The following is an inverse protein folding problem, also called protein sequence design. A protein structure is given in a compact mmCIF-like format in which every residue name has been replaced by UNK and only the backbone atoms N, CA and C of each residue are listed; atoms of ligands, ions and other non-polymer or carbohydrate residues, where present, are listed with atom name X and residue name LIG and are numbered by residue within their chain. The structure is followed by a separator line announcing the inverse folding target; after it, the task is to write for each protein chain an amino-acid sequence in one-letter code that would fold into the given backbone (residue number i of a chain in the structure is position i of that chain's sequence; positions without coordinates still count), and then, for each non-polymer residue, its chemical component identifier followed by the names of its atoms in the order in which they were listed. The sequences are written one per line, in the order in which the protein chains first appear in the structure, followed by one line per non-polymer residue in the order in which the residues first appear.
data_IF_605059475861
#
_entry.id   IF_605059475861
#
_cell.length_a   1.000
_cell.length_b   1.000
_cell.length_c   1.000
_cell.angle_alpha   90.00
_cell.angle_beta   90.00
_cell.angle_gamma   90.00
#
_symmetry.space_group_name_H-M   'P 1'
#
loop_
_entity.id
_entity.type
_entity.pdbx_description
1 polymer ?
#
# COMPACT_ATOMS: atom_id res chain seq x y z
N UNK A 1 21.64 15.78 2.80
CA UNK A 1 21.81 14.01 2.45
C UNK A 1 20.67 13.70 3.35
N UNK A 2 20.21 12.44 3.24
CA UNK A 2 19.32 11.29 4.33
C UNK A 2 17.85 11.64 3.76
N UNK A 3 17.26 12.01 2.44
CA UNK A 3 15.76 12.30 1.60
C UNK A 3 16.37 11.48 0.64
N UNK A 4 15.30 10.28 0.48
CA UNK A 4 15.73 9.51 -1.18
C UNK A 4 14.72 10.18 -1.88
N UNK A 5 15.38 10.74 -2.76
CA UNK A 5 14.78 11.17 -4.25
C UNK A 5 14.76 10.35 -5.05
N UNK A 6 13.52 10.31 -5.82
CA UNK A 6 12.75 10.22 -7.33
C UNK A 6 12.87 11.14 -7.94
N UNK A 7 13.63 10.90 -9.24
CA UNK A 7 14.06 12.10 -10.56
C UNK A 7 12.78 11.54 -11.59
N UNK A 8 11.89 12.07 -11.91
CA UNK A 8 10.82 12.05 -13.04
C UNK A 8 10.59 13.13 -14.02
N UNK A 9 11.34 13.00 -14.93
CA UNK A 9 11.17 13.92 -16.07
C UNK A 9 9.99 13.83 -16.82
N UNK A 10 9.14 14.93 -17.99
CA UNK A 10 8.17 14.22 -18.69
C UNK A 10 8.15 15.20 -20.00
N UNK A 11 7.42 14.51 -20.67
CA UNK A 11 7.88 14.82 -22.16
C UNK A 11 9.08 14.47 -23.34
N UNK A 12 9.22 15.21 -24.29
CA UNK A 12 9.99 14.47 -25.19
C UNK A 12 11.78 15.16 -25.68
N UNK A 13 11.48 16.36 -24.52
CA UNK A 13 12.82 16.99 -23.92
C UNK A 13 13.53 16.06 -23.48
N UNK A 14 13.59 15.12 -23.08
CA UNK A 14 14.08 14.34 -22.04
C UNK A 14 15.70 13.53 -22.57
N UNK A 15 15.23 12.97 -23.74
CA UNK A 15 16.52 12.46 -24.15
C UNK A 15 17.36 13.60 -24.35
N UNK A 16 17.95 15.02 -23.86
CA UNK A 16 18.89 15.75 -24.17
C UNK A 16 19.71 16.24 -22.86
N UNK A 17 19.83 15.41 -21.77
CA UNK A 17 20.62 15.04 -20.93
C UNK A 17 19.97 14.39 -20.18
N UNK A 18 20.27 12.79 -20.34
CA UNK A 18 20.06 11.73 -19.79
C UNK A 18 21.00 11.98 -18.67
N UNK A 19 22.04 12.15 -18.55
CA UNK A 19 23.34 12.53 -17.53
C UNK A 19 22.66 12.94 -16.51
N UNK A 20 22.30 14.44 -16.75
CA UNK A 20 21.67 15.08 -15.70
C UNK A 20 20.76 14.47 -14.64
N UNK A 21 19.79 13.97 -15.35
CA UNK A 21 18.92 13.12 -14.42
C UNK A 21 19.27 11.77 -13.66
N UNK A 22 20.37 10.99 -14.36
CA UNK A 22 21.01 10.34 -13.56
C UNK A 22 21.57 10.62 -12.64
N UNK A 23 22.59 11.96 -12.71
CA UNK A 23 23.54 12.01 -11.59
C UNK A 23 22.39 12.75 -10.58
N UNK A 24 21.36 13.47 -10.67
CA UNK A 24 20.28 13.34 -9.65
C UNK A 24 19.96 12.13 -8.71
N UNK A 25 19.34 11.43 -9.42
CA UNK A 25 19.22 10.02 -8.93
C UNK A 25 19.72 9.50 -7.98
N UNK A 26 21.01 9.27 -8.66
CA UNK A 26 22.33 8.89 -7.81
C UNK A 26 22.43 9.58 -6.61
N UNK A 27 22.35 11.44 -6.39
CA UNK A 27 22.66 12.17 -5.74
C UNK A 27 21.67 12.02 -4.45
N UNK A 28 20.30 11.66 -5.02
CA UNK A 28 19.08 11.33 -4.25
C UNK A 28 18.86 10.21 -3.65
N UNK A 29 19.70 8.86 -3.97
CA UNK A 29 19.68 7.44 -3.57
C UNK A 29 19.13 6.45 -3.83
N UNK A 30 18.72 6.85 -5.53
CA UNK A 30 17.85 6.13 -6.17
C UNK A 30 18.79 5.47 -7.42
N UNK A 31 19.08 4.51 -8.25
CA UNK A 31 19.65 3.52 -9.03
C UNK A 31 19.20 4.48 -10.27
N UNK A 32 18.24 4.97 -10.63
CA UNK A 32 18.26 5.68 -12.17
C UNK A 32 16.88 7.08 -11.80
N UNK A 33 16.74 7.26 -13.13
CA UNK A 33 15.35 8.34 -12.95
C UNK A 33 14.17 7.38 -13.62
N UNK A 34 13.28 7.97 -13.34
CA UNK A 34 11.49 7.79 -14.03
C UNK A 34 11.93 8.42 -15.76
N UNK A 35 11.24 7.41 -16.58
CA UNK A 35 10.80 8.33 -18.08
C UNK A 35 9.41 8.16 -18.48
N UNK A 36 8.96 9.68 -19.02
CA UNK A 36 7.28 9.32 -19.05
C UNK A 36 7.39 10.45 -20.39
N UNK A 37 7.00 10.29 -21.16
CA UNK A 37 6.78 10.90 -22.91
C UNK A 37 5.08 11.21 -22.87
N UNK A 38 4.38 10.59 -21.85
CA UNK A 38 2.54 10.82 -21.90
C UNK A 38 2.28 10.76 -20.68
N UNK A 39 0.85 11.21 -20.46
CA UNK A 39 0.32 11.02 -19.21
C UNK A 39 0.11 9.94 -18.40
N UNK A 40 -0.05 8.67 -19.29
CA UNK A 40 -0.44 7.59 -18.97
C UNK A 40 1.27 6.45 -18.56
N UNK A 41 1.71 7.13 -19.37
CA UNK A 41 3.60 6.97 -18.88
C UNK A 41 4.08 7.60 -16.99
N UNK A 42 3.42 8.98 -16.98
CA UNK A 42 3.88 9.50 -15.99
C UNK A 42 2.47 8.92 -14.70
N UNK A 43 1.73 8.70 -14.83
CA UNK A 43 0.73 7.55 -14.15
C UNK A 43 1.50 6.52 -13.42
N UNK A 44 1.83 5.61 -14.50
CA UNK A 44 2.78 4.35 -14.20
C UNK A 44 4.01 4.43 -13.57
N UNK A 45 4.41 5.80 -13.60
CA UNK A 45 5.97 5.71 -13.56
C UNK A 45 5.23 6.17 -11.84
N UNK A 46 4.55 6.99 -11.59
CA UNK A 46 4.14 7.29 -10.00
C UNK A 46 3.63 6.48 -9.52
N UNK A 47 2.72 5.21 -9.76
CA UNK A 47 2.39 4.42 -9.33
C UNK A 47 3.61 2.63 -8.93
N UNK A 48 4.47 3.14 -10.13
CA UNK A 48 5.37 2.25 -9.74
C UNK A 48 6.76 2.95 -8.51
N UNK A 49 6.84 4.23 -8.26
CA UNK A 49 7.49 4.76 -7.25
C UNK A 49 6.93 4.90 -6.26
N UNK A 50 5.27 4.83 -5.96
CA UNK A 50 4.75 4.26 -4.63
C UNK A 50 4.89 3.31 -4.16
N UNK A 51 4.96 2.21 -5.18
CA UNK A 51 5.20 0.87 -4.72
C UNK A 51 6.63 0.37 -4.31
N UNK A 52 7.26 1.33 -4.45
CA UNK A 52 8.65 1.02 -3.96
C UNK A 52 8.34 2.26 -2.59
N UNK A 53 8.02 2.90 -2.33
CA UNK A 53 7.60 3.60 -1.00
C UNK A 53 7.48 2.64 0.13
N UNK A 54 6.33 2.28 0.16
CA UNK A 54 5.00 1.80 0.50
C UNK A 54 5.18 0.08 0.01
N UNK A 55 5.91 -0.39 0.28
CA UNK A 55 5.88 -2.05 -0.11
C UNK A 55 4.97 -2.61 0.70
N UNK A 56 3.51 -2.99 0.06
CA UNK A 56 2.40 -3.02 0.61
C UNK A 56 2.52 -4.60 1.23
N UNK A 57 2.27 -3.59 2.49
CA UNK A 57 2.57 -4.65 3.79
C UNK A 57 1.23 -5.47 4.14
N UNK A 58 0.98 -6.30 4.76
CA UNK A 58 -0.14 -6.86 5.18
C UNK A 58 -0.80 -6.63 6.48
N UNK A 59 0.07 -5.93 7.25
CA UNK A 59 -0.33 -5.43 8.57
C UNK A 59 -0.77 -3.66 8.06
N UNK A 60 -2.01 -3.28 8.54
CA UNK A 60 -2.41 -1.91 8.62
C UNK A 60 -2.40 -1.49 9.96
N UNK A 61 -1.81 -0.40 10.25
CA UNK A 61 -2.62 0.55 11.69
C UNK A 61 -3.79 1.03 11.27
N UNK A 62 -4.21 1.24 12.43
CA UNK A 62 -5.85 1.57 12.50
C UNK A 62 -5.75 3.38 13.08
N UNK A 63 -6.16 3.93 12.67
CA UNK A 63 -6.10 5.35 13.15
C UNK A 63 -7.61 5.22 14.38
N UNK A 64 -7.48 6.08 15.40
CA UNK A 64 -7.97 6.09 16.37
C UNK A 64 -8.39 5.59 18.01
N UNK A 65 -9.40 5.49 18.73
CA UNK A 65 -9.57 4.64 19.77
C UNK A 65 -10.11 3.40 19.63
N UNK A 66 -9.67 2.17 19.27
CA UNK A 66 -10.22 0.81 19.85
C UNK A 66 -11.07 0.82 20.86
N UNK A 67 -12.98 0.72 20.69
CA UNK A 67 -13.77 0.35 21.70
C UNK A 67 -13.75 -1.04 22.06
N UNK A 68 -14.12 -1.83 21.07
CA UNK A 68 -13.93 -3.13 21.18
C UNK A 68 -13.96 -3.82 19.38
N UNK A 69 -12.09 -4.51 19.76
CA UNK A 69 -11.81 -5.59 18.28
C UNK A 69 -12.98 -6.69 17.90
N UNK A 70 -13.70 -7.21 19.10
CA UNK A 70 -14.90 -7.87 18.49
C UNK A 70 -15.52 -8.35 17.84
N UNK A 71 -15.95 -6.48 17.26
CA UNK A 71 -17.15 -5.50 16.49
C UNK A 71 -16.47 -5.20 15.16
N UNK A 72 -15.04 -5.92 15.48
CA UNK A 72 -14.63 -5.01 13.70
C UNK A 72 -15.23 -5.94 12.45
N UNK A 73 -15.65 -5.39 11.50
CA UNK A 73 -15.53 -5.80 10.69
C UNK A 73 -14.97 -5.23 9.31
N UNK A 74 -14.51 -6.08 8.38
CA UNK A 74 -13.18 -6.01 7.47
C UNK A 74 -13.28 -6.65 6.18
N UNK A 75 -13.82 -5.45 5.03
CA UNK A 75 -13.82 -5.60 3.94
C UNK A 75 -12.59 -5.40 2.76
N UNK A 76 -12.61 -5.50 1.70
CA UNK A 76 -12.16 -4.64 0.34
C UNK A 76 -12.91 -4.17 -0.52
N UNK A 77 -12.36 -2.91 -0.77
CA UNK A 77 -13.24 -2.37 -2.07
C UNK A 77 -14.75 -2.43 -1.92
N UNK A 78 -15.71 -2.49 -0.84
CA UNK A 78 -16.81 -2.02 -0.78
C UNK A 78 -17.30 -3.67 -0.95
N UNK A 79 -16.56 -4.91 -1.02
CA UNK A 79 -17.16 -6.44 -1.15
C UNK A 79 -17.27 -7.23 -0.18
N UNK A 80 -17.26 -8.12 -0.03
CA UNK A 80 -18.15 -8.87 0.98
C UNK A 80 -17.01 -9.13 2.59
N UNK A 81 -17.75 -9.64 3.55
CA UNK A 81 -17.29 -9.26 5.12
C UNK A 81 -15.92 -10.19 4.43
N UNK A 82 -14.59 -10.18 5.20
CA UNK A 82 -13.66 -11.16 5.48
C UNK A 82 -13.88 -11.60 6.89
N UNK A 83 -13.95 -12.85 7.25
CA UNK A 83 -13.43 -13.61 7.99
C UNK A 83 -12.37 -13.72 9.43
N UNK A 84 -12.59 -13.06 10.59
CA UNK A 84 -11.54 -12.66 11.42
C UNK A 84 -11.14 -14.27 11.41
N UNK A 85 -9.29 -14.34 11.87
CA UNK A 85 -9.28 -16.13 12.45
C UNK A 85 -7.83 -15.97 12.97
N UNK A 86 -7.52 -16.22 13.79
CA UNK A 86 -6.77 -15.99 15.21
C UNK A 86 -5.91 -17.48 14.76
N UNK A 87 -6.32 -18.44 13.86
CA UNK A 87 -4.99 -19.14 13.38
C UNK A 87 -4.55 -18.71 12.43
N UNK A 88 -4.56 -17.18 12.08
CA UNK A 88 -3.36 -16.78 11.12
C UNK A 88 -3.24 -17.48 9.23
N UNK A 89 -4.13 -18.22 9.00
CA UNK A 89 -4.38 -19.05 7.68
C UNK A 89 -4.58 -18.07 6.63
N UNK A 90 -5.89 -17.49 7.05
CA UNK A 90 -6.55 -16.82 6.32
C UNK A 90 -7.13 -15.71 6.65
N UNK A 91 -7.84 -14.73 5.89
CA UNK A 91 -8.50 -13.70 6.89
C UNK A 91 -8.06 -12.67 7.40
N UNK A 92 -8.41 -11.97 8.20
CA UNK A 92 -7.63 -11.07 9.02
C UNK A 92 -7.61 -11.29 10.86
N UNK A 93 -6.55 -11.20 11.59
CA UNK A 93 -6.49 -11.03 12.95
C UNK A 93 -6.13 -9.69 13.59
N UNK A 94 -6.20 -8.62 14.91
CA UNK A 94 -6.21 -7.83 15.14
C UNK A 94 -5.25 -8.37 16.56
N UNK A 95 -3.68 -6.93 16.40
CA UNK A 95 -2.75 -6.85 17.32
C UNK A 95 -3.51 -5.52 18.49
N UNK A 96 -3.88 -5.36 19.62
CA UNK A 96 -4.24 -4.54 20.03
C UNK A 96 -3.07 -4.34 20.90
N UNK A 97 -2.22 -4.59 20.94
CA UNK A 97 -0.84 -3.90 21.49
C UNK A 97 -0.16 -3.24 20.48
N UNK A 98 0.01 -3.23 19.09
CA UNK A 98 0.47 -2.52 18.27
C UNK A 98 -0.97 -1.53 17.45
N UNK A 99 -2.14 -1.72 17.73
CA UNK A 99 -3.11 -1.00 17.10
C UNK A 99 -3.15 -1.74 15.61
N UNK A 100 -3.08 -2.56 15.04
CA UNK A 100 -2.62 -2.99 14.17
C UNK A 100 -3.92 -4.46 13.47
N UNK A 101 -4.19 -4.42 12.05
CA UNK A 101 -4.53 -5.74 11.18
C UNK A 101 -3.90 -6.23 10.69
N UNK A 102 -3.75 -7.53 10.78
CA UNK A 102 -2.94 -8.18 10.05
C UNK A 102 -3.55 -9.10 9.04
N UNK A 103 -3.54 -9.42 7.91
CA UNK A 103 -4.15 -9.76 6.82
C UNK A 103 -3.41 -11.02 6.67
N UNK A 104 -3.84 -11.97 6.02
CA UNK A 104 -3.27 -13.89 5.96
C UNK A 104 -4.31 -14.48 5.07
N UNK A 105 -3.08 -15.37 4.09
CA UNK A 105 -3.46 -15.97 3.28
C UNK A 105 -3.87 -15.29 1.66
N UNK A 106 -4.86 -15.47 1.09
CA UNK A 106 -5.09 -14.66 -0.24
C UNK A 106 -5.33 -13.14 -0.04
N UNK A 107 -6.07 -12.86 1.02
CA UNK A 107 -5.69 -11.41 1.34
C UNK A 107 -4.81 -11.21 1.36
N UNK A 108 -3.92 -11.55 1.92
CA UNK A 108 -2.45 -11.37 2.15
C UNK A 108 -1.87 -11.08 0.65
N UNK A 109 -2.03 -11.88 -0.07
CA UNK A 109 -1.88 -11.67 -1.68
C UNK A 109 -2.63 -11.06 -2.08
N UNK A 110 -3.90 -10.40 -2.11
CA UNK A 110 -4.24 -9.42 -3.11
C UNK A 110 -3.72 -8.12 -2.49
N UNK A 111 -3.43 -7.94 -1.28
CA UNK A 111 -2.47 -6.42 -0.28
C UNK A 111 -2.06 -5.94 -1.23
N UNK A 112 -0.73 -7.23 -0.86
CA UNK A 112 0.59 -7.10 -1.32
C UNK A 112 0.91 -7.11 -2.92
N UNK A 113 -0.38 -7.24 -3.83
CA UNK A 113 -0.24 -7.18 -5.41
C UNK A 113 -0.91 -5.72 -5.46
N UNK A 114 -1.27 -4.81 -4.98
CA UNK A 114 -1.79 -3.49 -5.09
C UNK A 114 -3.38 -3.68 -5.28
N UNK A 115 -3.87 -4.44 -5.78
CA UNK A 115 -5.27 -5.00 -6.21
C UNK A 115 -6.66 -4.44 -5.08
N UNK A 116 -5.86 -4.21 -3.81
CA UNK A 116 -6.99 -3.94 -2.77
C UNK A 116 -6.84 -2.23 -2.82
N UNK A 117 -7.45 -1.75 -3.20
CA UNK A 117 -7.76 -0.22 -3.22
C UNK A 117 -7.81 0.68 -1.63
N UNK A 118 -8.68 0.25 -1.28
CA UNK A 118 -9.08 0.09 -0.28
C UNK A 118 -9.87 -0.94 0.70
N UNK A 119 -9.45 -0.57 2.04
CA UNK A 119 -9.41 -1.66 3.46
C UNK A 119 -10.29 -0.41 4.50
N UNK A 120 -11.51 -0.90 4.67
CA UNK A 120 -12.56 -0.36 5.22
C UNK A 120 -12.71 -1.72 6.51
N UNK A 121 -12.60 -0.83 7.58
CA UNK A 121 -12.64 -1.50 8.89
C UNK A 121 -13.66 -0.39 9.77
N UNK A 122 -15.11 -1.36 9.72
CA UNK A 122 -16.18 -0.99 10.15
C UNK A 122 -16.59 -1.44 11.84
N UNK A 123 -17.34 -0.59 13.14
CA UNK A 123 -18.48 -0.93 13.92
C UNK A 123 -19.25 -2.40 13.44
N UNK A 124 -19.53 -3.32 13.43
CA UNK A 124 -20.64 -4.02 13.49
C UNK A 124 -21.32 -4.07 14.74
N UNK A 125 -22.52 -3.94 15.01
CA UNK A 125 -23.43 -4.50 15.98
C UNK A 125 -22.65 -6.07 15.88
N UNK A 126 -22.96 -6.30 17.18
CA UNK A 126 -22.52 -7.92 16.81
C UNK A 126 -23.71 -8.77 16.07
N UNK A 127 -23.29 -9.35 14.80
CA UNK A 127 -24.16 -10.45 13.97
C UNK A 127 -24.45 -11.62 15.11
N UNK A 128 -25.34 -12.41 14.79
CA UNK A 128 -25.46 -13.58 15.37
C UNK A 128 -24.35 -14.68 15.34
N UNK A 129 -23.92 -14.80 16.77
CA UNK A 129 -23.00 -16.21 16.92
C UNK A 129 -23.17 -17.43 15.99
N UNK A 130 -22.33 -17.61 14.96
CA UNK A 130 -23.30 -19.09 14.51
C UNK A 130 -22.06 -20.18 14.80
#
# INVERSE_FOLDING_TARGET
AGVTTYVLGFGSGFGSDPSALNRMATAGGTPRPFSADSPAALDAALDAIAAEIIPPSCTVELDGPTRDPMLFQVRFDGGPLIPRNMSHTSGWDYDPATNTITFYGSECEQVQSGSVTNIEVDFGCPGPLI
#
